data_IF_397641874885
#
_entry.id   IF_397641874885
#
_cell.length_a   1.000
_cell.length_b   1.000
_cell.length_c   1.000
_cell.angle_alpha   90.00
_cell.angle_beta   90.00
_cell.angle_gamma   90.00
#
_symmetry.space_group_name_H-M   'P 1'
#
loop_
_entity.id
_entity.type
_entity.pdbx_description
1 polymer ?
#
# COMPACT_ATOMS: atom_id res chain seq x y z
N UNK A 1 45.14 -72.71 17.82
CA UNK A 1 44.31 -73.27 16.73
C UNK A 1 43.07 -72.68 17.69
N UNK A 2 42.41 -72.14 17.38
CA UNK A 2 40.75 -71.90 18.03
C UNK A 2 40.57 -70.29 16.71
N UNK A 3 40.63 -70.42 15.59
CA UNK A 3 40.21 -69.03 15.34
C UNK A 3 38.90 -69.10 15.32
N UNK A 4 38.07 -68.25 15.97
CA UNK A 4 36.72 -67.85 16.22
C UNK A 4 36.33 -67.01 15.18
N UNK A 5 35.62 -67.90 14.12
CA UNK A 5 34.78 -67.27 13.34
C UNK A 5 33.77 -66.35 13.31
N UNK A 6 34.32 -64.90 13.42
CA UNK A 6 33.10 -63.91 13.43
C UNK A 6 31.77 -63.70 12.82
N UNK A 7 30.93 -64.56 13.62
CA UNK A 7 29.56 -64.87 12.55
C UNK A 7 29.08 -63.58 12.23
N UNK A 8 29.09 -63.83 10.54
CA UNK A 8 28.69 -63.03 9.58
C UNK A 8 27.60 -63.05 10.41
N UNK A 9 26.85 -61.27 10.37
CA UNK A 9 25.41 -61.01 10.63
C UNK A 9 24.74 -61.08 9.21
N UNK A 10 23.43 -61.30 8.88
CA UNK A 10 23.32 -61.19 7.95
C UNK A 10 22.04 -60.00 7.25
N UNK A 11 22.72 -59.04 8.04
CA UNK A 11 22.35 -57.59 8.46
C UNK A 11 22.81 -56.36 8.08
N UNK A 12 24.45 -57.13 7.71
CA UNK A 12 25.10 -56.20 7.40
C UNK A 12 26.48 -56.25 8.47
N UNK A 13 27.56 -55.99 7.79
CA UNK A 13 28.78 -55.58 9.05
C UNK A 13 28.81 -54.60 10.11
N UNK A 14 27.74 -53.55 9.51
CA UNK A 14 27.63 -52.72 10.55
C UNK A 14 26.90 -52.80 11.73
N UNK A 15 25.81 -53.54 11.73
CA UNK A 15 25.20 -53.84 12.71
C UNK A 15 25.81 -54.45 13.98
N UNK A 16 25.80 -53.53 15.36
CA UNK A 16 26.19 -53.99 16.53
C UNK A 16 25.45 -54.27 17.53
N UNK A 17 24.25 -54.64 17.28
CA UNK A 17 23.13 -54.86 18.61
C UNK A 17 23.10 -56.31 17.99
N UNK A 18 22.54 -56.41 19.76
CA UNK A 18 22.71 -58.05 20.55
C UNK A 18 21.76 -58.69 19.43
N UNK A 19 22.13 -59.71 19.00
CA UNK A 19 20.69 -60.86 18.63
C UNK A 19 19.85 -60.69 18.82
N UNK A 20 19.87 -60.56 20.48
CA UNK A 20 18.33 -61.16 21.02
C UNK A 20 17.63 -59.96 21.43
N UNK A 21 17.80 -58.79 20.99
CA UNK A 21 16.89 -57.56 20.92
C UNK A 21 16.02 -57.99 19.75
N UNK A 22 16.26 -58.48 18.75
CA UNK A 22 15.92 -58.97 17.87
C UNK A 22 14.95 -60.44 17.29
N UNK A 23 15.82 -61.48 17.87
CA UNK A 23 15.35 -62.51 17.81
C UNK A 23 15.56 -63.20 18.88
N UNK A 24 14.46 -64.51 18.82
CA UNK A 24 14.73 -65.23 20.07
C UNK A 24 15.25 -66.49 19.98
N UNK A 25 15.87 -66.96 21.63
CA UNK A 25 17.45 -67.34 21.68
C UNK A 25 16.98 -68.94 21.20
N UNK A 26 15.40 -69.04 21.46
CA UNK A 26 15.22 -70.70 21.40
C UNK A 26 14.82 -71.22 19.56
N UNK A 27 14.97 -70.37 18.86
CA UNK A 27 14.59 -70.59 16.93
C UNK A 27 14.72 -69.64 16.07
N UNK A 28 15.53 -68.20 16.52
CA UNK A 28 16.03 -67.50 15.95
C UNK A 28 14.97 -66.60 14.86
N UNK A 29 13.67 -66.85 15.62
CA UNK A 29 12.27 -66.19 15.29
C UNK A 29 12.32 -64.49 15.37
N UNK A 30 11.92 -63.79 14.52
CA UNK A 30 11.55 -62.06 15.11
C UNK A 30 10.75 -62.03 15.80
N UNK A 31 10.76 -61.58 16.85
CA UNK A 31 10.05 -60.74 17.84
C UNK A 31 9.20 -59.80 17.84
N UNK A 32 9.17 -59.50 16.85
CA UNK A 32 8.07 -58.49 16.38
C UNK A 32 8.05 -57.19 17.28
N UNK A 33 6.71 -56.27 17.76
CA UNK A 33 6.87 -55.74 18.54
C UNK A 33 7.69 -55.73 19.89
N UNK A 34 8.27 -56.68 20.12
CA UNK A 34 8.91 -56.85 21.28
C UNK A 34 10.72 -56.54 20.97
N UNK A 35 10.75 -56.36 19.61
CA UNK A 35 12.22 -55.68 19.00
C UNK A 35 12.61 -54.45 19.41
N UNK A 36 14.12 -54.40 19.91
CA UNK A 36 14.46 -52.88 20.54
C UNK A 36 15.26 -52.35 19.31
N UNK A 37 15.01 -51.61 19.30
CA UNK A 37 15.61 -50.07 18.11
C UNK A 37 15.48 -49.12 17.96
N UNK A 38 16.03 -48.14 17.96
CA UNK A 38 15.86 -46.80 17.97
C UNK A 38 16.78 -46.17 16.44
N UNK A 39 16.01 -45.39 15.77
CA UNK A 39 16.65 -44.97 14.55
C UNK A 39 16.98 -43.55 14.83
N UNK A 40 16.66 -42.77 16.12
CA UNK A 40 17.38 -41.56 16.06
C UNK A 40 18.71 -41.17 16.00
N UNK A 41 19.69 -42.25 16.35
CA UNK A 41 21.41 -42.49 16.02
C UNK A 41 21.54 -42.62 14.91
N UNK A 42 21.10 -42.91 13.25
CA UNK A 42 21.32 -43.39 12.45
C UNK A 42 20.98 -43.10 11.56
N UNK A 43 20.54 -41.37 11.58
CA UNK A 43 20.40 -40.57 10.30
C UNK A 43 19.18 -40.42 9.37
N UNK A 44 18.24 -40.91 10.33
CA UNK A 44 16.72 -41.29 10.09
C UNK A 44 15.80 -40.94 10.84
N UNK A 45 15.24 -40.23 11.44
CA UNK A 45 13.98 -40.23 12.50
C UNK A 45 12.60 -41.04 12.44
N UNK A 46 11.78 -41.91 12.59
CA UNK A 46 11.05 -42.52 12.40
C UNK A 46 10.10 -41.75 13.20
N UNK A 47 9.23 -40.95 12.34
CA UNK A 47 7.81 -40.15 12.87
C UNK A 47 6.94 -40.64 12.54
N UNK A 48 5.61 -39.97 12.98
CA UNK A 48 4.19 -40.33 12.68
C UNK A 48 3.92 -42.19 11.41
N UNK A 49 3.56 -41.93 10.44
CA UNK A 49 3.47 -43.02 9.52
C UNK A 49 4.31 -43.86 9.34
N UNK A 50 5.94 -43.36 9.18
CA UNK A 50 7.17 -44.38 9.34
C UNK A 50 7.46 -44.94 10.97
N UNK A 51 6.53 -44.63 12.07
CA UNK A 51 7.19 -46.02 12.59
C UNK A 51 5.83 -46.76 12.65
N UNK A 52 5.06 -47.29 12.01
CA UNK A 52 4.06 -48.49 11.41
C UNK A 52 4.82 -49.10 10.41
N UNK A 53 6.06 -48.45 9.71
CA UNK A 53 6.65 -49.23 8.71
C UNK A 53 7.72 -50.41 8.87
N UNK A 54 7.29 -51.41 8.66
CA UNK A 54 7.85 -52.94 8.23
C UNK A 54 9.38 -52.68 7.97
N UNK A 55 10.00 -53.54 8.19
CA UNK A 55 11.53 -52.82 8.48
C UNK A 55 12.01 -53.38 6.95
N UNK A 56 11.30 -53.99 6.25
CA UNK A 56 12.13 -54.27 4.51
C UNK A 56 11.64 -53.20 3.70
N UNK A 57 10.75 -52.56 4.57
CA UNK A 57 9.69 -51.23 3.45
C UNK A 57 10.92 -50.83 3.09
N UNK A 58 11.99 -49.93 4.04
CA UNK A 58 13.10 -49.33 3.78
C UNK A 58 14.84 -50.44 3.29
N UNK A 59 14.96 -51.49 4.32
CA UNK A 59 15.89 -52.40 4.22
C UNK A 59 15.36 -53.47 3.60
N UNK A 60 15.59 -53.05 1.97
CA UNK A 60 14.74 -54.68 0.65
C UNK A 60 15.54 -55.50 1.29
N UNK A 61 16.87 -55.48 1.59
CA UNK A 61 17.78 -56.38 1.57
C UNK A 61 17.64 -57.12 3.13
N UNK A 62 17.94 -56.69 4.14
CA UNK A 62 17.66 -56.15 5.55
C UNK A 62 19.02 -56.28 6.17
N UNK A 63 20.11 -55.78 4.55
CA UNK A 63 21.34 -55.04 5.04
C UNK A 63 21.21 -53.90 6.05
N UNK A 64 21.26 -53.34 6.77
CA UNK A 64 20.84 -51.98 7.73
C UNK A 64 21.61 -50.78 7.28
N UNK A 65 23.04 -51.14 6.47
CA UNK A 65 23.44 -49.71 6.27
C UNK A 65 22.92 -49.50 4.46
N UNK A 66 22.32 -49.80 4.44
CA UNK A 66 22.44 -50.15 2.38
C UNK A 66 21.14 -48.93 2.40
N UNK A 67 20.17 -48.50 3.51
CA UNK A 67 18.90 -47.67 2.91
C UNK A 67 19.44 -46.57 3.33
N UNK A 68 18.97 -45.81 2.00
CA UNK A 68 18.79 -44.46 1.94
C UNK A 68 17.82 -44.16 2.74
N UNK A 69 18.35 -42.48 3.08
CA UNK A 69 17.19 -41.59 4.00
C UNK A 69 16.38 -40.55 2.82
N UNK A 70 16.25 -40.53 1.45
CA UNK A 70 15.63 -39.16 0.76
C UNK A 70 14.53 -39.89 0.81
N UNK A 71 13.30 -39.39 0.30
CA UNK A 71 11.93 -39.54 0.56
C UNK A 71 11.82 -40.00 -0.71
N UNK A 72 12.87 -39.52 -1.88
CA UNK A 72 12.60 -40.22 -3.41
C UNK A 72 13.41 -41.76 -3.67
N UNK A 73 14.23 -41.92 -2.27
CA UNK A 73 14.66 -43.28 -2.44
C UNK A 73 13.88 -44.17 -1.83
N UNK A 74 12.64 -44.08 -1.36
CA UNK A 74 11.13 -44.96 -1.39
C UNK A 74 10.34 -44.55 -1.93
N UNK A 75 10.23 -43.34 -1.77
CA UNK A 75 8.45 -42.78 -2.82
C UNK A 75 8.73 -42.30 -3.88
N UNK A 76 7.76 -42.54 -4.89
CA UNK A 76 7.54 -42.27 -6.09
C UNK A 76 7.52 -40.97 -6.34
N UNK A 77 7.99 -40.05 -7.27
CA UNK A 77 7.84 -38.89 -7.29
C UNK A 77 6.52 -38.53 -8.21
N UNK A 78 5.19 -38.46 -7.78
CA UNK A 78 4.25 -38.29 -8.14
C UNK A 78 3.77 -36.75 -9.46
N UNK A 79 5.01 -35.60 -9.29
CA UNK A 79 4.57 -34.70 -9.58
C UNK A 79 5.53 -34.52 -10.96
N UNK A 80 6.10 -35.25 -11.38
CA UNK A 80 6.99 -35.52 -12.64
C UNK A 80 8.40 -34.45 -12.70
N UNK A 81 8.98 -34.35 -11.38
CA UNK A 81 9.83 -33.10 -10.75
C UNK A 81 9.42 -32.00 -11.17
N UNK A 82 8.03 -31.38 -11.08
CA UNK A 82 7.92 -30.12 -11.94
C UNK A 82 7.73 -29.24 -10.28
N UNK A 83 7.83 -29.23 -9.25
CA UNK A 83 8.46 -29.13 -7.90
C UNK A 83 9.36 -29.43 -7.02
N UNK A 84 10.20 -29.98 -7.65
CA UNK A 84 11.64 -30.74 -7.35
C UNK A 84 11.25 -31.76 -6.53
N UNK A 85 12.57 -32.41 -5.48
CA UNK A 85 12.58 -33.17 -4.63
C UNK A 85 12.65 -33.36 -3.06
N UNK A 86 12.60 -31.59 -2.96
CA UNK A 86 12.26 -31.55 -1.53
C UNK A 86 10.82 -31.47 -1.05
N UNK A 87 10.33 -32.43 -0.55
CA UNK A 87 9.36 -33.32 -0.26
C UNK A 87 8.57 -32.23 0.55
N UNK A 88 9.41 -32.37 1.70
CA UNK A 88 9.34 -31.56 3.16
C UNK A 88 9.01 -30.34 3.08
N UNK A 89 9.23 -29.62 1.84
CA UNK A 89 8.40 -28.45 1.64
C UNK A 89 6.77 -27.87 1.52
N UNK A 90 6.14 -29.46 1.43
CA UNK A 90 4.74 -29.31 0.95
C UNK A 90 4.14 -30.54 1.83
N UNK A 91 4.47 -31.19 2.00
CA UNK A 91 4.23 -32.64 2.19
C UNK A 91 4.94 -32.98 3.99
N UNK A 92 4.08 -33.67 4.78
CA UNK A 92 5.06 -34.22 5.93
C UNK A 92 4.82 -35.45 6.51
N UNK A 93 4.95 -36.23 6.94
CA UNK A 93 5.75 -37.29 7.79
C UNK A 93 4.08 -38.27 7.94
N UNK A 94 2.96 -37.42 8.30
CA UNK A 94 1.75 -38.03 8.82
C UNK A 94 1.12 -38.65 7.84
N UNK A 95 0.99 -38.04 6.06
CA UNK A 95 0.14 -37.98 5.32
C UNK A 95 0.75 -36.87 3.91
N UNK A 96 0.22 -37.42 2.47
CA UNK A 96 0.84 -36.57 1.71
C UNK A 96 0.11 -35.65 1.15
N UNK A 97 -1.58 -34.85 1.98
CA UNK A 97 -2.07 -33.86 2.02
C UNK A 97 -1.69 -32.67 2.19
N UNK A 98 -1.76 -31.60 1.62
CA UNK A 98 -1.56 -30.21 2.15
C UNK A 98 -2.95 -29.60 1.88
N UNK A 99 -2.72 -28.68 3.24
CA UNK A 99 -3.63 -27.77 3.60
C UNK A 99 -3.42 -26.20 3.17
N UNK A 100 -2.14 -26.06 3.32
CA UNK A 100 -1.62 -24.67 3.39
C UNK A 100 -1.36 -24.32 1.63
N UNK A 101 -1.77 -24.57 1.46
CA UNK A 101 -2.11 -24.06 -0.29
C UNK A 101 -1.79 -22.36 -0.68
N UNK A 102 -2.79 -21.68 0.26
CA UNK A 102 -2.87 -19.97 0.21
C UNK A 102 -1.58 -19.70 0.52
N UNK A 103 -0.66 -20.26 1.91
CA UNK A 103 0.50 -19.75 2.42
C UNK A 103 1.66 -20.24 1.28
N UNK A 104 1.36 -21.06 0.38
CA UNK A 104 2.42 -21.30 -0.15
C UNK A 104 2.64 -20.85 -1.58
N UNK A 105 1.37 -19.80 -1.73
CA UNK A 105 1.25 -19.47 -2.68
C UNK A 105 1.75 -17.67 -2.74
N UNK A 106 1.50 -17.28 -1.37
CA UNK A 106 1.86 -16.00 -1.03
C UNK A 106 3.38 -16.12 -0.81
N UNK A 107 4.28 -17.05 0.29
CA UNK A 107 5.45 -16.91 -0.14
C UNK A 107 6.18 -17.26 -1.16
N UNK A 108 5.82 -17.93 -2.58
CA UNK A 108 6.13 -17.62 -3.63
C UNK A 108 5.52 -16.50 -4.36
N UNK A 109 5.37 -15.83 -4.23
CA UNK A 109 5.01 -14.05 -4.38
C UNK A 109 4.03 -13.85 -5.56
N UNK A 110 2.73 -14.98 -5.28
CA UNK A 110 1.65 -14.52 -5.95
C UNK A 110 0.33 -15.17 -5.12
N UNK A 111 0.02 -14.03 -3.67
CA UNK A 111 -0.58 -14.09 -2.95
C UNK A 111 -2.14 -13.97 -3.21
N UNK A 112 -2.68 -15.11 -3.02
CA UNK A 112 -4.51 -15.60 -3.62
C UNK A 112 -5.16 -14.27 -2.61
N UNK A 113 -5.59 -13.59 -3.76
CA UNK A 113 -6.32 -12.42 -3.50
C UNK A 113 -7.40 -12.21 -3.80
N UNK A 114 -8.62 -11.32 -3.71
CA UNK A 114 -9.52 -11.07 -4.41
C UNK A 114 -10.33 -12.09 -4.53
N UNK A 115 -10.57 -12.00 -6.20
CA UNK A 115 -11.08 -13.07 -6.98
C UNK A 115 -9.72 -14.16 -7.33
N UNK A 116 -8.96 -13.93 -7.49
CA UNK A 116 -8.09 -15.41 -7.85
C UNK A 116 -7.79 -16.18 -6.49
N UNK A 117 -8.42 -15.65 -5.70
CA UNK A 117 -8.92 -17.12 -4.13
C UNK A 117 -10.06 -18.16 -4.95
N UNK A 118 -10.75 -17.82 -5.47
CA UNK A 118 -12.27 -18.56 -6.34
C UNK A 118 -12.27 -18.98 -7.07
N UNK A 119 -11.04 -19.00 -8.51
CA UNK A 119 -11.16 -19.43 -9.10
C UNK A 119 -10.58 -21.39 -9.21
N UNK A 120 -10.65 -21.90 -9.62
CA UNK A 120 -10.16 -23.30 -10.03
C UNK A 120 -8.77 -23.30 -10.08
N UNK A 121 -8.05 -24.16 -9.77
CA UNK A 121 -6.53 -24.27 -9.86
C UNK A 121 -6.43 -24.08 -10.98
N UNK A 122 -7.38 -25.31 -11.93
CA UNK A 122 -6.89 -25.58 -13.55
C UNK A 122 -7.18 -24.72 -14.20
N UNK A 123 -7.52 -23.25 -14.15
CA UNK A 123 -7.66 -22.18 -15.07
C UNK A 123 -6.36 -21.62 -15.02
N UNK A 124 -5.40 -22.05 -13.47
CA UNK A 124 -3.86 -21.37 -14.08
C UNK A 124 -2.92 -22.48 -14.29
N UNK A 125 -2.84 -23.22 -13.26
CA UNK A 125 -1.80 -24.71 -13.32
C UNK A 125 -2.48 -25.88 -14.43
N UNK A 126 -2.68 -25.08 -15.79
CA UNK A 126 -3.42 -26.21 -17.22
C UNK A 126 -2.82 -27.71 -16.65
N UNK A 127 -1.92 -28.07 -16.34
CA UNK A 127 -1.58 -29.34 -15.74
C UNK A 127 -1.62 -29.93 -14.84
N UNK A 128 -2.58 -29.24 -13.93
CA UNK A 128 -3.24 -29.39 -12.40
C UNK A 128 -3.63 -31.33 -12.82
N UNK A 129 -4.17 -32.07 -13.59
CA UNK A 129 -5.06 -32.58 -13.52
C UNK A 129 -4.44 -34.06 -13.57
N UNK A 130 -2.84 -33.80 -14.15
CA UNK A 130 -2.02 -34.94 -13.94
C UNK A 130 -0.78 -34.65 -12.61
N UNK A 131 -1.30 -33.83 -11.58
CA UNK A 131 -0.23 -33.63 -10.59
C UNK A 131 0.73 -32.79 -10.90
N UNK A 132 0.90 -32.31 -12.08
CA UNK A 132 1.96 -31.51 -12.41
C UNK A 132 1.73 -30.20 -12.09
N UNK A 133 3.14 -29.18 -11.50
CA UNK A 133 2.48 -27.67 -11.00
C UNK A 133 4.01 -27.05 -11.53
N UNK A 134 3.61 -26.61 -12.67
CA UNK A 134 4.11 -25.79 -13.58
C UNK A 134 4.14 -24.11 -12.63
N UNK A 135 5.81 -23.87 -12.68
CA UNK A 135 5.53 -22.12 -12.72
C UNK A 135 5.57 -21.63 -14.01
N UNK A 136 4.10 -20.97 -13.49
CA UNK A 136 3.77 -19.92 -14.35
C UNK A 136 3.47 -18.54 -14.49
N UNK A 137 4.80 -17.96 -13.66
CA UNK A 137 5.13 -16.88 -13.14
C UNK A 137 3.88 -16.23 -12.64
N UNK A 138 3.97 -14.57 -12.16
CA UNK A 138 2.95 -13.96 -11.40
C UNK A 138 3.01 -12.66 -11.70
N UNK A 139 3.21 -12.20 -13.16
CA UNK A 139 2.80 -11.11 -13.94
C UNK A 139 1.45 -10.49 -14.01
N UNK A 140 0.88 -9.61 -14.29
CA UNK A 140 -0.48 -9.57 -14.47
C UNK A 140 -1.00 -9.91 -15.79
N UNK A 141 0.33 -9.50 -16.92
CA UNK A 141 0.22 -9.27 -18.10
C UNK A 141 0.22 -10.93 -18.43
N UNK A 142 1.05 -11.46 -18.17
CA UNK A 142 1.23 -13.23 -18.16
C UNK A 142 -0.56 -13.81 -18.63
N UNK A 143 -1.49 -13.25 -17.81
CA UNK A 143 -2.80 -13.54 -18.26
C UNK A 143 -3.81 -12.06 -18.53
N UNK A 144 -3.58 -11.65 -18.31
CA UNK A 144 -4.49 -10.11 -18.43
C UNK A 144 -4.34 -8.94 -19.56
N UNK A 145 -3.30 -9.30 -20.56
CA UNK A 145 -2.78 -7.94 -21.54
C UNK A 145 -3.77 -8.19 -22.51
N UNK A 146 -4.61 -9.21 -22.77
CA UNK A 146 -5.88 -8.94 -23.87
C UNK A 146 -6.85 -7.85 -23.30
N UNK A 147 -7.01 -8.17 -21.93
CA UNK A 147 -8.14 -7.54 -20.97
C UNK A 147 -7.50 -5.97 -21.08
N UNK A 148 -6.33 -5.96 -20.82
CA UNK A 148 -5.43 -4.38 -20.67
C UNK A 148 -5.55 -3.77 -22.60
N UNK A 149 -5.40 -4.40 -23.35
CA UNK A 149 -5.95 -4.04 -24.65
C UNK A 149 -7.04 -3.85 -25.52
N UNK A 150 -7.88 -4.45 -24.49
CA UNK A 150 -9.27 -4.87 -25.37
C UNK A 150 -10.27 -3.55 -24.04
N UNK A 151 -9.94 -2.79 -22.89
CA UNK A 151 -10.35 -1.65 -22.15
C UNK A 151 -10.47 -0.33 -22.53
N UNK A 152 -11.89 -0.21 -22.76
CA UNK A 152 -12.21 1.18 -23.61
C UNK A 152 -12.61 2.58 -22.88
N UNK A 153 -12.65 1.88 -21.35
CA UNK A 153 -13.14 3.39 -20.53
C UNK A 153 -12.47 2.89 -18.59
N UNK A 154 -11.74 3.52 -18.38
CA UNK A 154 -10.56 4.53 -19.97
C UNK A 154 -9.42 3.66 -20.53
N UNK A 155 -9.55 4.10 -21.95
CA UNK A 155 -8.44 3.23 -22.77
C UNK A 155 -7.55 3.19 -22.38
N UNK A 156 -6.94 1.83 -21.65
CA UNK A 156 -5.35 2.22 -21.63
C UNK A 156 -4.21 2.43 -22.32
N UNK A 157 -4.52 1.83 -23.57
CA UNK A 157 -3.30 1.82 -25.27
C UNK A 157 -3.32 3.80 -25.80
N UNK A 158 -4.39 4.42 -25.51
CA UNK A 158 -4.54 5.74 -26.45
C UNK A 158 -3.79 6.52 -24.71
N UNK A 159 -4.29 6.33 -23.93
CA UNK A 159 -3.95 6.79 -22.53
C UNK A 159 -2.31 6.45 -22.07
N UNK A 160 -1.82 5.89 -22.68
CA UNK A 160 -0.63 4.98 -22.65
C UNK A 160 -0.43 4.91 -21.08
N UNK A 161 -0.93 3.99 -19.95
CA UNK A 161 -1.10 3.56 -19.32
C UNK A 161 0.22 2.59 -19.06
N UNK A 162 0.76 2.27 -17.70
CA UNK A 162 2.12 1.21 -17.51
C UNK A 162 1.24 0.13 -17.39
N UNK A 163 2.15 -0.86 -17.55
CA UNK A 163 1.72 -2.42 -17.31
C UNK A 163 1.72 -2.49 -16.13
N UNK A 164 2.30 -1.55 -14.93
CA UNK A 164 2.37 -1.98 -13.49
C UNK A 164 0.63 -1.78 -13.20
N UNK A 165 0.21 -2.92 -13.24
CA UNK A 165 -1.26 -2.90 -12.47
C UNK A 165 -1.75 -2.23 -11.51
N UNK A 166 -0.75 -2.55 -10.20
CA UNK A 166 -1.09 -2.18 -8.93
C UNK A 166 -0.74 -0.56 -8.89
N UNK A 167 -0.65 0.47 -9.55
CA UNK A 167 -0.37 1.66 -9.49
C UNK A 167 -1.99 2.26 -8.90
N UNK A 168 -3.06 1.18 -10.17
CA UNK A 168 -4.81 1.59 -10.00
C UNK A 168 -5.56 0.53 -9.77
N UNK A 169 -4.75 -0.65 -9.98
CA UNK A 169 -5.68 -1.74 -9.61
C UNK A 169 -5.39 -2.32 -8.55
N UNK A 170 -5.96 -2.89 -7.53
CA UNK A 170 -5.96 -3.69 -6.21
C UNK A 170 -6.15 -4.97 -6.13
N UNK A 171 -4.89 -6.26 -6.82
CA UNK A 171 -5.33 -7.37 -6.38
C UNK A 171 -6.37 -8.07 -5.26
N UNK A 172 -6.61 -7.22 -4.54
CA UNK A 172 -7.54 -7.55 -3.14
C UNK A 172 -9.33 -7.59 -3.82
N UNK A 173 -8.96 -6.61 -4.77
CA UNK A 173 -10.72 -6.51 -5.01
C UNK A 173 -11.13 -7.37 -5.56
N UNK A 174 -12.12 -6.80 -5.88
CA UNK A 174 -13.62 -7.92 -6.41
C UNK A 174 -13.75 -7.65 -7.81
N UNK A 175 -13.27 -6.75 -8.42
CA UNK A 175 -13.14 -6.54 -9.72
C UNK A 175 -12.05 -5.40 -10.25
N UNK A 176 -11.93 -5.34 -11.54
CA UNK A 176 -10.92 -4.21 -11.86
C UNK A 176 -11.26 -2.78 -11.59
N UNK A 177 -12.13 -2.58 -11.22
CA UNK A 177 -12.69 -1.11 -10.77
C UNK A 177 -11.85 -0.81 -9.66
N UNK A 178 -11.27 1.00 -10.23
CA UNK A 178 -10.84 1.09 -9.45
C UNK A 178 -11.51 1.92 -7.98
N UNK A 179 -11.20 2.39 -7.26
CA UNK A 179 -11.97 2.72 -6.01
C UNK A 179 -11.51 4.49 -6.28
N UNK A 180 -12.52 5.73 -5.62
CA UNK A 180 -11.86 7.09 -5.59
C UNK A 180 -10.98 7.56 -4.68
N UNK A 181 -10.36 6.48 -3.75
CA UNK A 181 -9.34 6.76 -3.34
C UNK A 181 -7.90 6.99 -4.29
N UNK A 182 -7.93 7.12 -4.94
CA UNK A 182 -6.49 7.03 -5.75
C UNK A 182 -6.19 8.84 -6.04
N UNK A 183 -7.91 9.63 -5.59
CA UNK A 183 -7.28 11.06 -6.15
C UNK A 183 -8.05 11.87 -4.38
N UNK A 184 -7.50 10.94 -2.82
CA UNK A 184 -7.89 11.60 -1.79
C UNK A 184 -6.97 12.55 -1.76
N UNK A 185 -5.71 13.13 -2.75
CA UNK A 185 -5.18 14.51 -1.99
C UNK A 185 -5.63 15.39 -3.35
N UNK A 186 -6.15 14.88 -4.00
CA UNK A 186 -7.26 16.09 -5.02
C UNK A 186 -8.12 15.41 -5.81
N UNK A 187 -9.17 15.62 -4.56
CA UNK A 187 -10.86 15.15 -5.02
C UNK A 187 -11.44 15.78 -6.49
N UNK A 188 -11.37 15.09 -7.11
CA UNK A 188 -12.33 15.08 -8.43
C UNK A 188 -14.05 15.85 -8.23
N UNK A 189 -14.03 17.16 -7.71
CA UNK A 189 -15.18 18.20 -7.95
C UNK A 189 -15.02 19.33 -8.80
N UNK A 190 -16.74 19.70 -8.86
CA UNK A 190 -17.25 20.55 -9.49
C UNK A 190 -16.21 20.52 -10.43
N UNK A 191 -15.67 22.03 -10.89
CA UNK A 191 -14.52 22.22 -12.19
C UNK A 191 -13.52 21.00 -12.45
N UNK A 192 -13.25 20.39 -11.77
CA UNK A 192 -12.26 19.54 -11.88
C UNK A 192 -12.62 17.93 -11.62
N UNK A 193 -13.98 17.25 -11.66
CA UNK A 193 -15.01 16.54 -12.10
C UNK A 193 -14.88 16.38 -13.41
N UNK A 194 -13.83 15.66 -14.15
CA UNK A 194 -13.74 16.08 -15.83
C UNK A 194 -13.48 14.35 -16.02
N UNK A 195 -14.05 14.00 -16.96
CA UNK A 195 -13.55 12.25 -17.57
C UNK A 195 -12.45 12.50 -18.22
N UNK A 196 -11.65 13.41 -19.04
CA UNK A 196 -10.50 13.69 -19.70
C UNK A 196 -9.55 13.52 -18.60
N UNK A 197 -8.73 12.45 -18.26
CA UNK A 197 -7.79 12.40 -17.12
C UNK A 197 -6.51 12.97 -17.66
N UNK A 198 -6.49 12.72 -18.97
CA UNK A 198 -5.42 13.28 -19.57
C UNK A 198 -5.06 14.67 -19.60
N UNK A 199 -6.06 15.67 -19.35
CA UNK A 199 -5.52 17.17 -19.12
C UNK A 199 -5.19 17.58 -17.59
N UNK A 200 -5.18 16.22 -17.00
CA UNK A 200 -4.05 16.91 -15.93
C UNK A 200 -3.04 16.16 -15.42
N UNK A 201 -2.96 14.71 -16.11
CA UNK A 201 -1.85 13.89 -16.08
C UNK A 201 -0.86 14.22 -17.33
N UNK A 202 -0.30 15.55 -17.42
CA UNK A 202 0.37 15.21 -18.65
C UNK A 202 1.43 14.62 -18.86
N UNK A 203 2.00 13.70 -18.24
CA UNK A 203 3.63 12.80 -18.17
C UNK A 203 2.62 11.33 -18.73
N UNK A 204 4.06 10.58 -18.68
CA UNK A 204 3.47 9.07 -19.49
C UNK A 204 3.48 8.77 -17.70
N UNK A 205 3.67 8.91 -16.83
CA UNK A 205 3.19 8.37 -15.93
C UNK A 205 1.54 9.48 -14.92
N UNK A 206 1.20 8.49 -14.69
CA UNK A 206 0.16 9.07 -14.06
C UNK A 206 0.16 9.55 -12.27
N UNK A 207 0.98 9.00 -11.77
CA UNK A 207 1.08 9.20 -10.87
C UNK A 207 2.33 10.57 -10.50
N UNK A 208 2.26 11.07 -11.51
CA UNK A 208 3.09 12.20 -11.60
C UNK A 208 2.48 14.03 -11.63
N UNK A 209 1.09 13.90 -12.04
CA UNK A 209 0.28 15.16 -11.50
C UNK A 209 0.36 15.88 -10.44
N UNK A 210 0.70 16.72 -10.47
CA UNK A 210 0.65 17.75 -9.44
C UNK A 210 -0.72 17.97 -8.27
N UNK A 211 -0.78 18.12 -7.46
CA UNK A 211 -2.43 18.59 -7.13
C UNK A 211 -2.04 19.70 -6.74
N UNK A 212 -0.75 20.69 -6.87
CA UNK A 212 -0.72 22.12 -6.09
C UNK A 212 -1.66 23.06 -7.80
N UNK A 213 -2.43 24.26 -7.09
CA UNK A 213 -3.40 24.42 -8.00
C UNK A 213 -2.72 25.53 -9.06
N UNK A 214 -1.51 26.21 -8.30
CA UNK A 214 -0.46 26.98 -8.98
C UNK A 214 0.00 26.20 -10.36
N UNK A 215 0.26 24.98 -10.21
CA UNK A 215 0.67 24.22 -11.47
C UNK A 215 -0.02 23.86 -12.50
N UNK A 216 -1.31 24.33 -12.32
CA UNK A 216 -2.15 24.58 -14.14
C UNK A 216 -2.76 25.85 -14.08
N UNK A 217 -2.89 26.91 -12.87
CA UNK A 217 -3.14 28.04 -12.91
C UNK A 217 -2.61 29.22 -12.19
N UNK A 218 -1.14 28.73 -12.72
CA UNK A 218 0.22 29.90 -12.47
C UNK A 218 -0.37 31.05 -13.42
N UNK A 219 -0.69 31.02 -14.48
CA UNK A 219 -0.95 32.20 -15.65
C UNK A 219 -2.52 33.22 -15.05
N UNK A 220 -3.20 32.13 -14.31
CA UNK A 220 -4.61 33.14 -14.05
C UNK A 220 -4.20 33.73 -12.54
N UNK A 221 -3.17 33.02 -11.93
CA UNK A 221 -2.83 33.61 -10.35
C UNK A 221 -1.61 35.29 -11.36
N UNK A 222 -1.11 35.01 -11.89
CA UNK A 222 -0.34 36.31 -12.77
C UNK A 222 -1.29 37.24 -13.46
N UNK A 223 -2.39 36.58 -13.95
CA UNK A 223 -3.57 37.64 -14.51
C UNK A 223 -4.07 38.13 -13.63
N UNK A 224 -4.06 38.18 -12.49
CA UNK A 224 -5.52 38.67 -11.90
C UNK A 224 -5.08 40.09 -11.31
N UNK A 225 -6.16 40.47 -11.30
CA UNK A 225 -5.82 41.78 -11.21
C UNK A 225 -6.85 42.50 -10.22
N UNK A 226 -7.84 42.03 -9.70
CA UNK A 226 -8.63 42.47 -8.39
C UNK A 226 -8.99 41.24 -7.34
N UNK A 227 -8.84 41.34 -6.17
CA UNK A 227 -7.15 41.91 -5.81
C UNK A 227 -6.08 41.10 -6.51
N UNK A 228 -5.14 42.23 -6.87
CA UNK A 228 -3.83 41.92 -7.68
C UNK A 228 -3.01 40.61 -6.69
N UNK A 229 -2.92 39.32 -7.25
CA UNK A 229 -1.63 38.58 -6.09
C UNK A 229 -0.29 39.16 -6.23
N UNK A 230 0.33 39.79 -7.18
CA UNK A 230 1.57 39.99 -7.30
C UNK A 230 2.04 41.23 -6.54
N UNK A 231 0.84 42.11 -6.57
CA UNK A 231 1.00 43.78 -6.18
C UNK A 231 0.86 43.84 -4.88
N UNK A 232 0.16 42.49 -4.29
CA UNK A 232 -0.22 42.31 -2.84
C UNK A 232 1.04 41.14 -2.20
N UNK A 233 1.41 40.87 -3.27
CA UNK A 233 2.65 39.71 -2.66
C UNK A 233 1.71 38.33 -1.68
N UNK A 234 0.71 37.64 -2.41
CA UNK A 234 0.53 36.92 -1.83
C UNK A 234 1.01 35.15 -2.45
N UNK A 235 0.62 34.21 -1.49
CA UNK A 235 1.59 33.18 -1.96
C UNK A 235 0.45 32.28 -2.68
N UNK A 236 1.24 31.01 -3.28
CA UNK A 236 1.17 30.10 -3.95
C UNK A 236 0.13 29.31 -3.51
N UNK A 237 -0.24 28.98 -1.97
CA UNK A 237 -1.43 28.85 -1.54
C UNK A 237 -2.97 29.07 -1.63
N UNK A 238 -3.32 28.81 -2.67
CA UNK A 238 -4.74 28.95 -3.07
C UNK A 238 -5.65 29.05 -1.95
N UNK A 239 -5.52 27.51 -1.51
CA UNK A 239 -6.72 27.69 -0.47
C UNK A 239 -6.98 28.14 1.25
N UNK A 240 -6.15 29.03 1.27
CA UNK A 240 -6.03 29.90 1.89
C UNK A 240 -7.46 31.13 1.57
N UNK A 241 -7.91 31.22 0.61
CA UNK A 241 -8.78 32.32 0.09
C UNK A 241 -9.68 31.70 -0.50
N UNK A 242 -9.42 30.78 -1.76
CA UNK A 242 -9.85 30.18 -2.31
C UNK A 242 -10.94 29.12 -2.07
N UNK A 243 -12.02 28.79 -1.69
CA UNK A 243 -12.48 27.56 -1.69
C UNK A 243 -13.88 26.87 -2.47
N UNK A 244 -13.83 25.76 -2.47
CA UNK A 244 -14.72 25.15 -3.07
C UNK A 244 -14.08 24.99 -5.04
N UNK A 245 -15.37 25.13 -5.56
CA UNK A 245 -14.94 24.76 -7.19
C UNK A 245 -15.00 26.02 -8.07
N UNK A 246 -14.94 26.99 -7.56
CA UNK A 246 -15.49 27.88 -7.85
C UNK A 246 -14.19 29.08 -7.65
N UNK A 247 -13.24 29.88 -8.51
CA UNK A 247 -12.39 30.64 -8.36
C UNK A 247 -13.05 32.03 -7.90
N UNK A 248 -14.65 32.12 -7.89
CA UNK A 248 -15.39 33.76 -7.46
C UNK A 248 -15.58 33.37 -6.10
N UNK A 249 -15.18 32.57 -5.38
CA UNK A 249 -15.55 32.60 -4.19
C UNK A 249 -14.47 32.45 -3.10
N UNK A 250 -13.45 34.17 -3.49
CA UNK A 250 -12.58 34.21 -1.86
C UNK A 250 -12.97 34.63 -0.83
N UNK A 251 -12.68 33.63 0.29
CA UNK A 251 -13.10 34.01 1.14
C UNK A 251 -11.77 35.01 2.09
N UNK A 252 -12.77 35.80 2.84
CA UNK A 252 -11.06 36.81 3.77
C UNK A 252 -11.64 36.90 4.76
N UNK A 253 -11.79 35.96 5.64
CA UNK A 253 -12.52 35.57 7.14
C UNK A 253 -11.06 35.73 7.83
N UNK A 254 -9.90 35.54 7.02
CA UNK A 254 -8.40 35.46 7.89
C UNK A 254 -7.77 37.44 7.89
N UNK A 255 -8.56 37.94 7.43
CA UNK A 255 -8.53 39.20 7.54
C UNK A 255 -8.22 39.98 8.91
N UNK A 256 -9.29 39.33 9.84
CA UNK A 256 -9.45 39.66 10.95
C UNK A 256 -8.12 39.33 11.99
N UNK A 257 -7.27 37.97 11.39
CA UNK A 257 -6.17 37.34 11.68
C UNK A 257 -5.10 38.26 11.54
N UNK A 258 -4.82 38.65 10.78
CA UNK A 258 -3.56 39.67 9.93
C UNK A 258 -3.67 40.61 9.85
N UNK A 259 -4.94 41.36 9.79
CA UNK A 259 -5.16 42.96 9.59
C UNK A 259 -5.89 43.30 10.53
N UNK A 260 -6.55 44.91 10.42
CA UNK A 260 -7.91 45.28 10.32
C UNK A 260 -9.08 44.66 11.06
N UNK A 261 -9.61 44.39 11.89
CA UNK A 261 -10.45 43.88 11.88
C UNK A 261 -12.09 44.29 10.91
N UNK A 262 -12.36 43.25 10.19
CA UNK A 262 -14.08 44.00 9.18
C UNK A 262 -14.89 42.92 8.97
N UNK A 263 -14.65 41.81 10.05
CA UNK A 263 -15.50 40.70 10.06
C UNK A 263 -16.14 40.44 11.32
N UNK A 264 -15.29 41.30 12.18
CA UNK A 264 -15.36 41.28 13.74
C UNK A 264 -15.41 43.07 14.05
N UNK A 265 -15.63 43.38 15.50
CA UNK A 265 -15.68 44.49 16.39
C UNK A 265 -16.72 45.55 15.74
N UNK A 266 -16.25 46.52 15.97
CA UNK A 266 -17.23 47.89 15.59
C UNK A 266 -17.48 48.17 13.76
N UNK A 267 -16.30 47.61 13.53
CA UNK A 267 -16.29 47.69 11.95
C UNK A 267 -17.21 45.92 11.05
N UNK A 268 -17.94 45.55 11.58
CA UNK A 268 -18.57 44.55 11.12
C UNK A 268 -19.78 44.91 10.48
N UNK A 269 -19.74 44.71 9.53
CA UNK A 269 -21.06 45.05 8.37
C UNK A 269 -21.25 46.51 8.45
N UNK A 270 -19.90 47.15 8.17
CA UNK A 270 -20.15 48.68 8.19
C UNK A 270 -19.49 48.98 6.55
N UNK A 271 -19.25 48.18 6.01
CA UNK A 271 -18.71 48.18 4.69
C UNK A 271 -19.10 47.31 3.87
N UNK A 272 -19.19 48.16 2.71
CA UNK A 272 -20.18 46.93 1.15
C UNK A 272 -19.06 46.51 0.35
N UNK A 273 -17.55 47.18 0.07
CA UNK A 273 -16.52 46.74 -0.73
C UNK A 273 -15.44 47.04 -0.56
N UNK A 274 -14.32 46.04 -0.87
CA UNK A 274 -12.69 46.41 -0.28
C UNK A 274 -12.28 47.93 -0.36
N UNK A 275 -12.97 48.50 -1.17
CA UNK A 275 -12.29 49.99 -1.69
C UNK A 275 -12.99 50.82 -1.04
N UNK A 276 -14.26 50.53 -0.08
CA UNK A 276 -14.61 51.30 1.10
C UNK A 276 -13.55 51.89 1.94
N UNK A 277 -12.59 50.87 1.99
CA UNK A 277 -11.78 51.26 2.99
C UNK A 277 -10.14 51.47 2.59
N UNK A 278 -9.91 50.21 1.19
CA UNK A 278 -8.75 50.47 -0.08
C UNK A 278 -8.62 51.35 -1.00
N UNK A 279 -7.71 52.45 -1.23
CA UNK A 279 -7.82 53.12 -1.83
C UNK A 279 -7.15 52.69 -2.78
N UNK A 280 -7.72 53.37 -3.83
CA UNK A 280 -7.32 53.16 -5.81
C UNK A 280 -6.64 51.45 -6.25
N UNK A 281 -7.60 50.78 -5.54
CA UNK A 281 -7.47 48.98 -5.61
C UNK A 281 -5.78 48.57 -5.10
N UNK A 282 -5.19 49.79 -4.57
CA UNK A 282 -4.23 49.32 -4.03
C UNK A 282 -4.61 49.13 -2.36
N UNK A 283 -4.63 47.20 -1.95
CA UNK A 283 -4.72 46.73 -0.52
C UNK A 283 -3.75 47.83 0.85
N UNK A 284 -2.64 48.00 -0.28
CA UNK A 284 -1.53 48.21 1.20
C UNK A 284 -1.87 49.90 1.62
N UNK A 285 -2.83 51.07 0.34
CA UNK A 285 -3.56 51.98 1.08
C UNK A 285 -4.52 51.85 1.60
N UNK A 286 -5.05 52.48 2.31
CA UNK A 286 -6.19 52.34 2.96
C UNK A 286 -6.30 54.21 3.86
N UNK A 287 -7.83 54.23 4.25
CA UNK A 287 -8.26 55.37 4.62
C UNK A 287 -8.76 55.16 5.84
N UNK A 288 -9.40 55.75 6.98
CA UNK A 288 -9.92 56.03 8.20
C UNK A 288 -10.77 57.35 8.14
N UNK A 289 -10.36 58.24 7.36
CA UNK A 289 -10.75 59.81 7.48
C UNK A 289 -11.70 59.58 6.49
N UNK A 290 -11.83 59.08 5.35
CA UNK A 290 -12.62 58.96 4.26
C UNK A 290 -14.00 58.65 4.31
N UNK A 291 -13.82 58.14 5.56
CA UNK A 291 -15.82 57.06 6.17
C UNK A 291 -16.41 58.56 6.51
N UNK A 292 -17.22 57.59 7.17
CA UNK A 292 -19.02 59.09 6.74
C UNK A 292 -18.66 59.40 8.34
N UNK A 293 -18.21 58.64 9.31
CA UNK A 293 -17.83 58.98 10.86
C UNK A 293 -16.99 59.64 10.85
N UNK A 294 -15.66 59.64 10.24
CA UNK A 294 -14.14 59.98 10.44
C UNK A 294 -13.78 61.15 9.81
N UNK A 295 -14.71 61.31 8.98
CA UNK A 295 -14.45 62.80 7.79
C UNK A 295 -14.72 63.77 8.59
N UNK A 296 -15.12 64.71 9.37
CA UNK A 296 -15.13 65.74 10.38
C UNK A 296 -13.97 65.95 11.24
N UNK A 297 -12.70 66.57 10.50
CA UNK A 297 -11.53 66.71 11.55
C UNK A 297 -11.56 67.20 12.75
N UNK A 298 -12.53 68.59 12.88
CA UNK A 298 -12.53 69.03 13.92
C UNK A 298 -13.43 68.38 14.90
N UNK A 299 -14.57 67.48 14.72
CA UNK A 299 -15.34 66.54 15.89
C UNK A 299 -14.32 65.38 16.02
N UNK A 300 -13.44 64.99 15.26
CA UNK A 300 -12.56 64.01 15.90
C UNK A 300 -11.27 64.87 17.10
N UNK A 301 -11.10 65.79 16.64
CA UNK A 301 -10.23 67.14 17.25
C UNK A 301 -10.66 67.21 18.96
N UNK A 302 -12.10 67.09 18.50
CA UNK A 302 -13.00 67.49 20.17
C UNK A 302 -12.59 66.53 20.60
N UNK A 303 -13.46 64.89 20.26
CA UNK A 303 -13.10 63.81 21.16
C UNK A 303 -11.71 63.38 21.31
N UNK A 304 -10.61 63.97 21.15
CA UNK A 304 -9.03 63.45 21.16
C UNK A 304 -8.51 64.70 21.81
N UNK A 305 -8.89 65.51 22.52
CA UNK A 305 -9.23 66.26 23.93
C UNK A 305 -8.43 66.19 24.99
N UNK A 306 -6.87 66.42 24.96
CA UNK A 306 -6.21 65.40 25.77
C UNK A 306 -5.16 64.72 25.69
N UNK A 307 -5.41 64.35 24.24
CA UNK A 307 -4.34 63.66 23.48
C UNK A 307 -3.30 64.34 22.78
N UNK A 308 -2.14 64.75 23.20
CA UNK A 308 -0.99 65.70 22.89
C UNK A 308 -0.45 65.24 21.34
N UNK A 309 -0.40 63.71 20.92
CA UNK A 309 0.09 63.31 19.89
C UNK A 309 -1.25 63.15 19.03
N UNK A 310 -2.10 63.89 19.06
CA UNK A 310 -3.63 63.63 17.98
C UNK A 310 -2.82 64.25 16.75
N UNK A 311 -2.91 63.08 15.48
CA UNK A 311 -2.90 63.37 14.27
C UNK A 311 -4.00 62.64 13.47
N UNK A 312 -4.71 63.78 12.90
CA UNK A 312 -5.79 63.65 11.68
C UNK A 312 -5.40 62.80 10.33
N UNK A 313 -4.45 62.00 10.36
CA UNK A 313 -4.34 61.22 9.63
C UNK A 313 -4.18 59.38 9.38
N UNK A 314 -4.83 58.73 8.39
CA UNK A 314 -5.54 57.18 8.63
C UNK A 314 -4.23 56.39 9.68
N UNK A 315 -2.54 56.40 9.10
CA UNK A 315 -2.00 55.58 9.75
C UNK A 315 -1.52 55.14 11.13
N UNK A 316 -2.17 57.54 11.52
CA UNK A 316 -2.07 57.76 12.94
C UNK A 316 -3.61 57.12 13.71
N UNK A 317 -4.46 56.83 13.33
CA UNK A 317 -5.66 56.29 13.54
C UNK A 317 -5.37 55.20 14.16
N UNK A 318 -5.06 54.26 12.80
CA UNK A 318 -4.86 52.46 12.66
C UNK A 318 -3.58 52.25 13.67
N UNK A 319 -2.79 53.16 13.69
CA UNK A 319 -1.66 52.87 14.89
C UNK A 319 -1.97 52.91 16.10
N UNK A 320 -2.91 53.92 17.10
CA UNK A 320 -3.64 54.21 18.40
C UNK A 320 -5.01 53.36 18.16
N UNK A 321 -5.72 52.52 17.12
CA UNK A 321 -6.92 51.82 17.07
C UNK A 321 -6.59 50.89 16.57
N UNK A 322 -5.62 49.88 16.15
CA UNK A 322 -5.48 49.11 15.72
C UNK A 322 -6.41 47.46 15.50
N UNK A 323 -7.47 47.56 16.46
CA UNK A 323 -8.58 46.69 16.36
C UNK A 323 -10.38 48.20 16.31
N UNK A 324 -10.11 49.07 15.90
CA UNK A 324 -10.86 49.93 15.50
C UNK A 324 -11.94 50.05 16.61
N UNK A 325 -11.53 49.55 18.09
CA UNK A 325 -11.57 50.10 19.04
C UNK A 325 -11.41 51.61 20.01
N UNK A 326 -12.26 52.56 20.55
CA UNK A 326 -11.94 53.83 20.93
C UNK A 326 -11.14 53.60 22.12
N UNK A 327 -10.62 52.42 23.09
CA UNK A 327 -10.39 52.48 24.33
C UNK A 327 -8.61 51.93 24.48
#
# INVERSE_FOLDING_TARGET
MGAGLSAQTPHGASLTIACEDCHNTGGWEFIGEGARFAHDNVGFELKLSHLEADCKSCHSTLVFDEAESSCISCHDDMHSMSVGDDCIRCHDERNWLVDNIPELHEINGFPLLGQHRLISCSECHLSESNLRWDWIGSDCTTCHIEDYHATSAPNHIQLGFSLECVECHSPASQSWGVTESFHLFFPLEGKHDINDCAACHLGESYSNASPECVSCHEDDFFATTSPNHLALNFGTDCTMCHIGDSWGQANFNLHDDLYFPIFSGKHEGEWDTCTDCHLGGNFTSFSCIDCHEHNDQQDLTNEHDGEDDFVYESEACFFCHPTGEED
#
